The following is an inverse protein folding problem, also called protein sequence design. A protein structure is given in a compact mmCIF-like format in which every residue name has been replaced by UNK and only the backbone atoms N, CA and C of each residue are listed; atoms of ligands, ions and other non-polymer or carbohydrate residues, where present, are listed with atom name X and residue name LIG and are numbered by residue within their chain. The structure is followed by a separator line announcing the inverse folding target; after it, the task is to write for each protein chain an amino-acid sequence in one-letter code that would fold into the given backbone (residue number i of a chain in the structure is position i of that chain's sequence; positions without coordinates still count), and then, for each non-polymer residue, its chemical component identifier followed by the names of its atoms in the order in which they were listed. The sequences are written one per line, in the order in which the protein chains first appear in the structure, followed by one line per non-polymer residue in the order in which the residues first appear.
data_IF_053157277356
#
_entry.id   IF_053157277356
#
_cell.length_a   1.000
_cell.length_b   1.000
_cell.length_c   1.000
_cell.angle_alpha   90.00
_cell.angle_beta   90.00
_cell.angle_gamma   90.00
#
_symmetry.space_group_name_H-M   'P 1'
#
loop_
_entity.id
_entity.type
_entity.pdbx_description
1 polymer ?
#
# COMPACT_ATOMS: atom_id res chain seq x y z
N UNK A 1 7.90 6.17 -1.79
CA UNK A 1 6.99 5.05 -1.52
C UNK A 1 6.20 4.80 -1.99
N UNK A 2 5.46 3.24 -2.14
CA UNK A 2 3.91 3.16 -3.36
C UNK A 2 3.32 4.45 -2.53
N UNK A 3 2.43 4.55 -1.28
CA UNK A 3 2.39 5.43 -1.49
C UNK A 3 1.88 7.06 -1.65
N UNK A 4 3.17 7.62 -1.95
CA UNK A 4 3.41 8.87 -2.40
C UNK A 4 2.83 8.73 -4.26
N UNK A 5 3.04 7.31 -4.83
CA UNK A 5 2.54 7.34 -6.35
C UNK A 5 1.03 7.06 -6.42
N UNK A 6 0.59 6.95 -5.00
CA UNK A 6 -1.05 6.62 -5.02
C UNK A 6 -2.14 7.99 -4.70
N UNK A 7 -1.19 8.58 -4.34
CA UNK A 7 -1.88 9.84 -3.99
C UNK A 7 -3.06 9.64 -2.95
N UNK A 8 -2.80 8.92 -1.62
CA UNK A 8 -4.17 8.49 -1.13
C UNK A 8 -5.22 9.35 -0.28
N UNK A 9 -4.39 10.91 0.07
CA UNK A 9 -5.60 11.77 0.52
C UNK A 9 -6.51 11.74 -0.24
N UNK A 10 -6.71 12.01 -2.19
CA UNK A 10 -7.75 11.35 -2.82
C UNK A 10 -9.10 10.75 -2.14
N UNK A 11 -8.57 9.95 -1.53
CA UNK A 11 -9.66 8.93 -0.82
C UNK A 11 -9.59 9.13 1.15
N UNK A 12 -8.79 9.69 1.33
CA UNK A 12 -8.94 10.25 2.73
C UNK A 12 -7.93 9.54 4.14
N UNK A 13 -6.91 8.72 3.18
CA UNK A 13 -6.00 7.93 3.52
C UNK A 13 -4.75 8.69 3.76
N UNK A 14 -3.79 8.75 4.92
CA UNK A 14 -2.90 9.48 5.27
C UNK A 14 -1.61 8.35 6.22
N UNK A 15 -0.25 8.62 5.65
CA UNK A 15 0.62 7.98 6.05
C UNK A 15 1.24 8.80 7.70
N UNK A 16 1.37 7.79 8.56
CA UNK A 16 2.10 8.23 9.46
C UNK A 16 3.33 8.69 9.67
N UNK A 17 3.89 9.37 10.39
CA UNK A 17 5.72 9.90 10.82
C UNK A 17 6.46 8.08 10.96
N UNK A 18 5.85 7.04 11.59
CA UNK A 18 5.86 6.33 11.88
C UNK A 18 5.27 4.95 10.51
N UNK A 19 5.15 5.95 9.30
CA UNK A 19 5.07 4.83 8.35
C UNK A 19 3.66 3.76 8.02
N UNK A 20 2.66 4.40 9.20
CA UNK A 20 1.63 3.90 9.32
C UNK A 20 0.19 4.16 8.43
N UNK A 21 -0.38 3.46 7.68
CA UNK A 21 -1.79 3.91 7.06
C UNK A 21 -2.60 4.07 8.31
N UNK A 22 -3.08 5.82 7.54
CA UNK A 22 -4.68 6.07 8.83
C UNK A 22 -5.84 5.86 7.38
N UNK A 23 -6.75 5.60 8.09
CA UNK A 23 -7.07 4.96 9.42
C UNK A 23 -6.27 3.72 9.11
N UNK A 24 -6.35 2.89 10.63
CA UNK A 24 -5.69 1.81 10.83
C UNK A 24 -5.78 0.27 10.23
N UNK A 25 -6.99 0.71 10.07
CA UNK A 25 -8.14 -0.17 8.65
C UNK A 25 -7.95 -0.48 7.39
N UNK A 26 -6.68 0.20 6.93
CA UNK A 26 -6.15 0.39 5.52
C UNK A 26 -4.93 -0.26 4.85
N UNK A 27 -5.18 -0.68 3.77
CA UNK A 27 -4.28 -1.72 2.72
C UNK A 27 -3.59 -1.09 1.89
N UNK A 28 -2.36 -0.78 2.14
CA UNK A 28 -1.87 -1.22 0.38
C UNK A 28 -0.72 -2.11 0.16
N UNK A 29 -1.14 -2.28 -1.60
CA UNK A 29 -0.73 -3.49 -2.21
C UNK A 29 -0.35 -3.14 -3.53
N UNK A 30 0.65 -4.55 -4.12
CA UNK A 30 1.26 -4.29 -5.18
C UNK A 30 0.12 -5.67 -6.36
N UNK A 31 -0.64 -5.22 -7.00
CA UNK A 31 -0.88 -6.10 -7.93
C UNK A 31 -0.17 -6.61 -9.26
N UNK A 32 0.50 -7.70 -9.08
CA UNK A 32 1.13 -8.15 -10.12
C UNK A 32 0.46 -9.19 -10.97
N UNK A 33 0.23 -8.79 -12.84
CA UNK A 33 -0.70 -9.52 -13.37
C UNK A 33 0.55 -10.93 -13.99
N UNK A 34 1.58 -11.16 -13.39
CA UNK A 34 2.45 -12.20 -14.00
C UNK A 34 1.40 -14.02 -13.81
N UNK A 35 1.17 -15.03 -14.79
CA UNK A 35 0.60 -15.80 -14.38
C UNK A 35 1.01 -17.14 -13.37
N UNK A 36 2.81 -16.41 -13.25
CA UNK A 36 3.87 -17.14 -11.99
C UNK A 36 3.87 -16.54 -11.00
N UNK A 37 3.07 -15.14 -10.93
CA UNK A 37 3.42 -14.24 -10.21
C UNK A 37 2.73 -15.15 -8.76
N UNK A 38 4.13 -15.12 -7.51
CA UNK A 38 3.75 -15.88 -6.15
C UNK A 38 4.16 -15.05 -5.24
N UNK A 39 3.65 -15.38 -4.07
CA UNK A 39 4.17 -14.49 -2.57
C UNK A 39 5.78 -15.74 -2.32
N UNK A 40 6.65 -15.36 -1.94
CA UNK A 40 7.58 -16.28 -1.35
C UNK A 40 8.08 -15.50 0.16
N UNK A 41 8.22 -16.19 0.99
CA UNK A 41 9.13 -15.64 2.40
C UNK A 41 10.28 -15.92 2.24
N UNK A 42 10.74 -14.41 2.65
CA UNK A 42 12.17 -14.27 2.92
C UNK A 42 12.86 -13.95 4.10
#
# INVERSE_FOLDING_TARGET
MVVELLDPARIGVSLSEELQLHPEQSTDAFVAHHPEAKYFNV
#
